data_IF_332181346634
#
_entry.id   IF_332181346634
#
_cell.length_a   1.000
_cell.length_b   1.000
_cell.length_c   1.000
_cell.angle_alpha   90.00
_cell.angle_beta   90.00
_cell.angle_gamma   90.00
#
_symmetry.space_group_name_H-M   'P 1'
#
loop_
_entity.id
_entity.type
_entity.pdbx_description
1 polymer ?
#
# COMPACT_ATOMS: atom_id res chain seq x y z
N UNK A 1 15.06 17.64 7.96
CA UNK A 1 13.94 18.84 7.62
C UNK A 1 13.00 18.61 5.77
N UNK A 2 11.89 17.81 6.35
CA UNK A 2 10.83 17.91 5.26
C UNK A 2 9.84 17.75 6.11
N UNK A 3 8.19 18.27 6.66
CA UNK A 3 7.85 18.92 5.15
C UNK A 3 6.66 18.61 5.65
N UNK A 4 5.71 19.45 6.28
CA UNK A 4 4.51 19.33 6.37
C UNK A 4 3.21 19.23 5.70
N UNK A 5 2.69 17.96 5.08
CA UNK A 5 1.91 17.70 4.39
C UNK A 5 0.19 17.14 5.28
N UNK A 6 -0.26 17.86 4.81
CA UNK A 6 -2.19 16.92 6.10
C UNK A 6 -2.32 16.34 4.89
N UNK A 7 -2.08 15.00 4.96
CA UNK A 7 -2.91 14.13 4.06
C UNK A 7 -3.17 12.99 4.89
N UNK A 8 -3.79 12.33 5.06
CA UNK A 8 -4.15 10.99 5.82
C UNK A 8 -3.57 10.07 6.20
N UNK A 9 -2.39 9.82 5.48
CA UNK A 9 -1.47 8.68 4.93
C UNK A 9 0.13 8.88 5.88
N UNK A 10 0.00 7.95 6.78
CA UNK A 10 1.45 7.80 7.46
C UNK A 10 2.55 7.71 6.48
N UNK A 11 3.97 7.82 7.01
CA UNK A 11 5.38 7.71 6.10
C UNK A 11 5.19 6.29 5.43
N UNK A 12 4.85 5.38 6.61
CA UNK A 12 5.13 3.94 6.15
C UNK A 12 3.93 4.01 5.02
N UNK A 13 2.65 4.10 5.22
CA UNK A 13 1.61 4.43 4.25
C UNK A 13 1.87 4.91 3.05
N UNK A 14 3.06 6.06 2.39
CA UNK A 14 3.28 6.41 1.55
C UNK A 14 4.37 6.03 0.91
N UNK A 15 5.24 4.87 2.03
CA UNK A 15 6.56 4.52 1.11
C UNK A 15 5.94 3.21 0.60
N UNK A 16 4.45 2.56 1.40
CA UNK A 16 3.91 1.23 0.75
C UNK A 16 3.51 1.23 -0.87
N UNK A 17 2.28 2.72 -0.83
CA UNK A 17 2.25 3.62 -1.96
C UNK A 17 3.11 3.98 -2.63
N UNK A 18 4.24 4.41 -2.71
CA UNK A 18 5.52 4.40 -3.61
C UNK A 18 5.77 2.93 -3.98
N UNK A 19 5.67 1.95 -3.42
CA UNK A 19 6.73 0.85 -3.79
C UNK A 19 5.80 0.48 -5.00
N UNK A 20 4.49 0.11 -4.56
CA UNK A 20 3.24 0.09 -5.57
C UNK A 20 3.43 1.01 -6.81
N UNK A 21 3.79 2.30 -6.93
CA UNK A 21 3.62 3.23 -7.82
C UNK A 21 4.88 2.61 -8.68
N UNK A 22 5.86 1.87 -7.75
CA UNK A 22 7.19 1.65 -8.57
C UNK A 22 6.85 0.36 -9.32
N UNK A 23 6.04 -0.17 -9.12
CA UNK A 23 5.10 -1.43 -10.25
C UNK A 23 5.50 -2.48 -9.45
N UNK A 24 5.81 -2.45 -7.84
CA UNK A 24 5.96 -4.03 -7.28
C UNK A 24 4.35 -4.36 -7.06
N UNK A 25 4.01 -5.17 -7.43
CA UNK A 25 2.54 -5.76 -7.63
C UNK A 25 2.24 -6.53 -5.93
N UNK A 26 3.61 -7.07 -5.74
CA UNK A 26 3.60 -8.26 -4.49
C UNK A 26 3.56 -7.71 -3.42
N UNK A 27 2.40 -7.77 -1.94
CA UNK A 27 2.39 -7.03 -0.66
C UNK A 27 3.85 -7.80 0.15
N UNK A 28 3.81 -8.93 0.03
CA UNK A 28 5.07 -9.41 0.53
C UNK A 28 6.51 -8.49 0.23
N UNK A 29 6.53 -8.51 -0.81
CA UNK A 29 7.75 -7.77 -1.00
C UNK A 29 7.74 -6.45 -0.70
N UNK A 30 6.43 -5.49 -1.48
CA UNK A 30 6.66 -4.34 -0.25
C UNK A 30 6.89 -4.72 1.11
N UNK A 31 6.25 -5.33 1.50
CA UNK A 31 6.44 -5.41 3.41
C UNK A 31 7.57 -5.59 3.36
N UNK A 32 8.55 -6.37 3.02
CA UNK A 32 9.51 -6.27 2.84
C UNK A 32 10.77 -5.06 2.94
N UNK A 33 10.51 -4.95 1.71
CA UNK A 33 11.26 -3.40 1.68
C UNK A 33 10.80 -2.37 2.64
N UNK A 34 9.88 -2.21 3.08
CA UNK A 34 9.08 -1.20 4.15
C UNK A 34 9.30 -1.53 5.90
N UNK A 35 9.94 -2.89 5.84
CA UNK A 35 10.13 -3.21 7.31
C UNK A 35 8.82 -3.42 8.05
N UNK A 36 7.53 -3.98 7.27
CA UNK A 36 6.12 -3.85 8.15
C UNK A 36 5.68 -5.23 7.64
N UNK A 37 4.20 -5.47 8.30
CA UNK A 37 3.79 -6.54 7.59
C UNK A 37 3.26 -6.49 6.80
N UNK A 38 2.53 -7.78 6.13
CA UNK A 38 2.19 -7.85 4.90
C UNK A 38 0.56 -7.30 5.04
N UNK A 39 -0.33 -7.60 6.08
CA UNK A 39 -1.49 -7.94 6.53
C UNK A 39 -1.34 -5.83 6.37
N UNK A 40 -0.73 -5.48 7.13
CA UNK A 40 -0.60 -3.72 7.27
C UNK A 40 -0.71 -3.47 5.54
N UNK A 41 0.33 -3.57 4.79
CA UNK A 41 0.72 -3.30 3.66
C UNK A 41 -0.52 -3.73 2.77
N UNK A 42 -1.49 -4.92 3.04
CA UNK A 42 -2.57 -5.06 2.14
C UNK A 42 -3.94 -3.92 2.70
N UNK A 43 -3.52 -3.96 4.22
CA UNK A 43 -4.88 -2.94 4.61
C UNK A 43 -4.77 -1.58 4.19
N UNK A 44 -3.29 -0.74 3.91
CA UNK A 44 -3.08 0.04 3.29
C UNK A 44 -3.42 0.32 1.81
N UNK A 45 -3.41 -1.13 1.02
CA UNK A 45 -3.29 -0.42 -0.12
C UNK A 45 -4.89 -1.01 -0.57
N UNK A 46 -5.54 -1.58 0.40
CA UNK A 46 -7.30 -1.23 -0.03
C UNK A 46 -8.01 -0.13 0.26
N UNK A 47 -7.35 0.75 1.74
CA UNK A 47 -7.67 1.99 1.88
C UNK A 47 -7.18 2.95 0.40
N UNK A 48 -6.33 2.97 0.07
CA UNK A 48 -5.73 3.78 -0.83
C UNK A 48 -5.42 3.58 -2.35
N UNK A 49 -6.30 1.95 -2.77
CA UNK A 49 -5.61 1.48 -4.12
C UNK A 49 -6.76 0.47 -4.37
N UNK A 50 -7.99 0.34 -4.21
CA UNK A 50 -9.18 -0.38 -3.97
C UNK A 50 -8.72 -1.22 -5.52
N UNK A 51 -8.29 -0.98 -6.12
CA UNK A 51 -7.90 -1.93 -7.57
C UNK A 51 -6.36 -3.09 -7.12
N UNK A 52 -5.89 -2.69 -6.27
CA UNK A 52 -4.34 -3.12 -6.36
C UNK A 52 -4.52 -4.90 -6.45
N UNK A 53 -5.95 -5.54 -5.91
CA UNK A 53 -6.08 -6.92 -6.05
C UNK A 53 -7.11 -7.13 -6.99
N UNK A 54 -7.24 -6.59 -7.97
CA UNK A 54 -8.87 -7.01 -8.58
C UNK A 54 -8.41 -7.54 -9.29
N UNK A 55 -7.41 -8.82 -9.64
CA UNK A 55 -7.20 -9.80 -9.97
C UNK A 55 -7.71 -11.12 -8.93
N UNK A 56 -7.77 -11.34 -8.31
CA UNK A 56 -8.66 -11.91 -7.33
C UNK A 56 -10.28 -11.53 -7.44
N UNK A 57 -10.91 -12.03 -8.32
CA UNK A 57 -12.49 -11.85 -7.87
C UNK A 57 -12.77 -12.15 -6.72
N UNK A 58 -13.59 -10.79 -6.24
CA UNK A 58 -14.57 -11.13 -5.31
C UNK A 58 -15.92 -10.36 -5.64
N UNK A 59 -16.35 -10.68 -6.65
CA UNK A 59 -18.02 -10.13 -7.14
C UNK A 59 -18.44 -9.46 -5.86
N UNK A 60 -18.53 -8.15 -6.56
CA UNK A 60 -19.72 -7.37 -5.78
C UNK A 60 -20.66 -8.25 -5.32
N UNK A 61 -21.54 -8.04 -4.19
CA UNK A 61 -23.17 -8.22 -3.95
C UNK A 61 -23.19 -9.56 -3.37
#
# INVERSE_FOLDING_TARGET
MFGGSNNDTTKLQDQILQQWDMGVSNPKQIAANCDCSESYTKETLNEHRPNWNDDNGFSLF
#
